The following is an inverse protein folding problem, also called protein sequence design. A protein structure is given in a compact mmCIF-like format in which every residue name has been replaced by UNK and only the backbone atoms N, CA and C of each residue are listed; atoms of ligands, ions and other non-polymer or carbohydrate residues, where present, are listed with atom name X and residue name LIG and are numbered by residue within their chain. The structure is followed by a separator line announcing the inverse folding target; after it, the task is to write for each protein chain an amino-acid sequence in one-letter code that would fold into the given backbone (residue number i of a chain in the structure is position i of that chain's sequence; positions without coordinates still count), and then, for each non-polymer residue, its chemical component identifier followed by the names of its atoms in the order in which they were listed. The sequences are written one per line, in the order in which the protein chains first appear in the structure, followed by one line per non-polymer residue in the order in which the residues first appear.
data_IF_158252312138
#
_entry.id   IF_158252312138
#
_cell.length_a   1.000
_cell.length_b   1.000
_cell.length_c   1.000
_cell.angle_alpha   90.00
_cell.angle_beta   90.00
_cell.angle_gamma   90.00
#
_symmetry.space_group_name_H-M   'P 1'
#
loop_
_entity.id
_entity.type
_entity.pdbx_description
1 polymer ?
#
# COMPACT_ATOMS: atom_id res chain seq x y z
N UNK A 1 7.45 -13.92 59.91
CA UNK A 1 6.65 -14.82 59.07
C UNK A 1 5.67 -13.67 58.03
N UNK A 2 6.08 -12.25 57.41
CA UNK A 2 5.53 -11.63 56.49
C UNK A 2 6.51 -11.47 55.09
N UNK A 3 7.69 -12.28 54.83
CA UNK A 3 8.35 -12.41 53.55
C UNK A 3 7.80 -13.39 52.86
N UNK A 4 7.09 -14.02 53.31
CA UNK A 4 6.39 -15.66 52.83
C UNK A 4 5.10 -15.24 51.76
N UNK A 5 4.35 -14.02 51.85
CA UNK A 5 3.19 -14.21 51.59
C UNK A 5 3.58 -13.11 50.25
N UNK A 6 4.60 -12.06 50.10
CA UNK A 6 4.66 -10.79 49.15
C UNK A 6 5.90 -11.81 47.96
N UNK A 7 6.40 -12.98 48.45
CA UNK A 7 6.76 -13.51 47.22
C UNK A 7 5.61 -14.75 46.10
N UNK A 8 4.79 -15.19 47.10
CA UNK A 8 3.91 -15.92 46.69
C UNK A 8 2.71 -15.26 45.57
N UNK A 9 2.72 -14.23 45.91
CA UNK A 9 1.90 -13.05 45.04
C UNK A 9 2.27 -12.81 43.52
N UNK A 10 4.07 -12.23 43.79
CA UNK A 10 4.50 -12.01 42.54
C UNK A 10 4.60 -13.53 41.42
N UNK A 11 4.70 -14.12 42.36
CA UNK A 11 5.01 -15.90 41.30
C UNK A 11 3.37 -16.12 41.06
N UNK A 12 2.40 -15.61 41.23
CA UNK A 12 0.69 -15.94 40.95
C UNK A 12 0.71 -15.03 39.60
N UNK A 13 0.71 -13.66 39.81
CA UNK A 13 -0.04 -12.85 39.06
C UNK A 13 1.43 -11.83 38.68
N UNK A 14 2.36 -11.97 38.60
CA UNK A 14 3.72 -10.96 37.18
C UNK A 14 3.75 -11.71 36.21
N UNK A 15 4.27 -10.51 35.35
CA UNK A 15 4.13 -11.14 33.41
C UNK A 15 4.62 -12.47 33.49
N UNK A 16 6.03 -13.21 34.18
CA UNK A 16 5.66 -14.74 34.14
C UNK A 16 5.13 -15.64 35.08
N UNK A 17 4.24 -14.90 36.06
CA UNK A 17 3.07 -16.19 36.92
C UNK A 17 2.45 -17.10 36.02
N UNK A 18 2.30 -18.06 37.35
CA UNK A 18 1.64 -19.27 36.99
C UNK A 18 0.14 -19.01 36.65
N UNK A 19 -0.28 -17.92 36.99
CA UNK A 19 -1.96 -18.08 36.64
C UNK A 19 -2.08 -16.84 35.51
N UNK A 20 -0.90 -16.17 34.80
CA UNK A 20 -0.72 -15.57 33.33
C UNK A 20 -0.41 -16.74 32.39
N UNK A 21 0.62 -17.51 33.13
CA UNK A 21 1.06 -18.90 31.76
C UNK A 21 -0.04 -19.86 32.00
N UNK A 22 -1.14 -20.32 32.86
CA UNK A 22 -2.16 -20.94 33.14
C UNK A 22 -3.02 -20.14 31.85
N UNK A 23 -3.46 -18.63 31.79
CA UNK A 23 -4.36 -18.25 30.72
C UNK A 23 -3.95 -18.10 29.26
N UNK A 24 -2.50 -18.49 29.48
CA UNK A 24 -2.24 -18.42 28.22
C UNK A 24 -1.92 -19.15 27.51
N UNK A 25 -2.12 -20.47 28.19
CA UNK A 25 -2.22 -21.76 27.93
C UNK A 25 -3.60 -22.12 27.43
N UNK A 26 -4.46 -21.66 28.21
CA UNK A 26 -5.66 -21.88 28.01
C UNK A 26 -6.22 -21.04 26.86
N UNK A 27 -6.12 -20.19 26.46
CA UNK A 27 -6.37 -19.39 25.35
C UNK A 27 -5.82 -19.59 23.80
N UNK A 28 -4.44 -20.32 23.77
CA UNK A 28 -4.20 -21.31 23.08
C UNK A 28 -4.48 -22.11 22.83
N UNK A 29 -5.42 -22.95 23.50
CA UNK A 29 -5.68 -24.43 23.89
C UNK A 29 -7.29 -23.76 22.43
N UNK A 30 -7.89 -22.85 23.83
CA UNK A 30 -9.56 -22.17 22.97
C UNK A 30 -9.05 -21.63 21.48
N UNK A 31 -8.24 -21.20 21.20
CA UNK A 31 -7.74 -20.35 19.56
C UNK A 31 -7.47 -21.99 18.74
N UNK A 32 -6.81 -22.88 19.38
CA UNK A 32 -6.40 -23.97 18.78
C UNK A 32 -8.09 -24.84 18.32
N UNK A 33 -8.72 -24.64 19.35
CA UNK A 33 -10.22 -25.50 19.24
C UNK A 33 -10.75 -24.41 18.22
N UNK A 34 -11.00 -23.28 18.10
CA UNK A 34 -11.34 -22.74 17.19
C UNK A 34 -11.38 -22.78 16.00
N UNK A 35 -9.64 -22.91 15.48
CA UNK A 35 -9.52 -23.10 14.52
C UNK A 35 -9.54 -24.64 13.79
N UNK A 36 -9.53 -25.78 14.67
CA UNK A 36 -10.06 -26.60 14.27
C UNK A 36 -11.09 -26.94 13.99
N UNK A 37 -12.11 -26.37 14.47
CA UNK A 37 -13.34 -26.02 14.32
C UNK A 37 -13.70 -25.51 12.62
N UNK A 38 -13.57 -24.66 12.69
CA UNK A 38 -13.41 -24.11 11.49
C UNK A 38 -13.17 -24.49 10.10
N UNK A 39 -11.81 -25.11 10.55
CA UNK A 39 -11.72 -26.13 9.19
C UNK A 39 -12.14 -27.33 9.09
N UNK A 40 -13.22 -28.24 10.00
CA UNK A 40 -14.49 -28.79 10.13
C UNK A 40 -15.36 -28.42 9.06
N UNK A 41 -15.66 -27.48 9.61
CA UNK A 41 -16.75 -26.71 9.01
C UNK A 41 -16.53 -26.32 7.68
N UNK A 42 -15.50 -25.99 7.29
CA UNK A 42 -14.95 -25.41 6.03
C UNK A 42 -14.98 -27.00 5.20
N UNK A 43 -14.55 -27.73 5.56
CA UNK A 43 -14.74 -29.33 5.07
C UNK A 43 -16.22 -29.73 4.35
N UNK A 44 -16.66 -29.49 5.95
CA UNK A 44 -18.34 -29.93 5.70
C UNK A 44 -18.81 -29.05 4.56
N UNK A 45 -18.67 -27.68 4.49
CA UNK A 45 -19.45 -26.63 3.65
C UNK A 45 -18.75 -26.83 1.97
N UNK A 46 -17.97 -27.89 1.89
CA UNK A 46 -17.60 -28.35 0.29
C UNK A 46 -18.14 -29.40 0.46
N UNK A 47 -19.05 -30.15 1.18
CA UNK A 47 -19.04 -31.72 0.76
C UNK A 47 -20.74 -31.50 0.99
N UNK A 48 -20.97 -31.60 -0.43
CA UNK A 48 -22.73 -31.58 -0.53
C UNK A 48 -23.50 -33.16 -0.30
N UNK A 49 -24.68 -32.99 -0.51
CA UNK A 49 -25.56 -34.45 -0.43
C UNK A 49 -25.18 -34.85 -2.04
N UNK A 50 -24.69 -34.57 -2.96
CA UNK A 50 -24.12 -34.88 -4.08
C UNK A 50 -22.48 -34.99 -4.57
N UNK A 51 -21.91 -35.13 -3.79
CA UNK A 51 -20.64 -34.52 -3.51
C UNK A 51 -19.91 -33.29 -3.13
N UNK A 52 -18.76 -33.59 -3.98
CA UNK A 52 -17.99 -31.75 -3.86
C UNK A 52 -18.95 -30.96 -4.30
N UNK A 53 -18.68 -29.52 -3.81
CA UNK A 53 -19.48 -28.02 -3.96
C UNK A 53 -18.71 -27.25 -3.89
N UNK A 54 -19.20 -26.05 -4.45
CA UNK A 54 -17.88 -24.92 -4.44
C UNK A 54 -18.35 -24.10 -3.38
N UNK A 55 -17.41 -23.93 -2.41
CA UNK A 55 -17.84 -23.04 -1.02
C UNK A 55 -18.03 -21.45 -1.56
N UNK A 56 -18.99 -21.18 -0.76
CA UNK A 56 -20.19 -20.14 -0.71
C UNK A 56 -19.99 -19.70 0.33
N UNK A 57 -20.87 -18.13 0.81
CA UNK A 57 -21.61 -17.72 1.83
C UNK A 57 -22.26 -18.19 2.66
N UNK A 58 -23.38 -19.07 2.19
CA UNK A 58 -24.43 -19.38 2.47
C UNK A 58 -24.03 -21.29 2.88
N UNK A 59 -23.30 -22.03 2.48
CA UNK A 59 -22.98 -23.30 2.71
C UNK A 59 -21.91 -23.10 4.06
N UNK A 60 -20.97 -22.30 3.81
CA UNK A 60 -20.28 -21.91 4.79
C UNK A 60 -20.57 -21.28 6.28
N UNK A 61 -21.78 -20.59 5.89
CA UNK A 61 -22.44 -20.17 7.56
C UNK A 61 -23.13 -21.15 8.07
N UNK A 62 -24.00 -22.03 6.89
CA UNK A 62 -24.78 -22.90 7.94
C UNK A 62 -24.17 -24.33 8.83
N UNK A 63 -22.59 -24.66 7.64
CA UNK A 63 -22.04 -25.30 8.46
C UNK A 63 -20.94 -24.65 9.75
N UNK A 64 -20.87 -23.32 9.54
CA UNK A 64 -20.14 -22.91 10.88
C UNK A 64 -21.52 -22.44 11.75
N UNK A 65 -22.69 -22.79 11.95
CA UNK A 65 -23.98 -22.84 12.56
C UNK A 65 -24.15 -24.08 13.50
N UNK A 66 -23.59 -25.09 12.68
CA UNK A 66 -23.80 -26.52 12.78
C UNK A 66 -22.55 -27.06 13.77
N UNK A 67 -21.41 -26.10 13.70
CA UNK A 67 -20.29 -26.66 14.37
C UNK A 67 -20.16 -25.71 15.88
N UNK A 68 -20.53 -24.28 15.41
CA UNK A 68 -20.69 -23.82 16.81
C UNK A 68 -21.60 -23.20 17.16
N UNK A 69 -22.63 -23.32 16.67
CA UNK A 69 -24.30 -23.26 17.08
C UNK A 69 -24.65 -21.79 16.46
N UNK A 70 -25.86 -22.15 16.30
CA UNK A 70 -26.80 -20.80 15.37
C UNK A 70 -26.57 -19.28 16.30
N UNK A 71 -25.97 -18.33 14.99
CA UNK A 71 -25.63 -17.18 15.41
C UNK A 71 -24.40 -16.78 16.43
N UNK A 72 -23.76 -17.74 16.49
CA UNK A 72 -22.47 -17.65 17.30
C UNK A 72 -21.16 -16.88 16.34
N UNK A 73 -21.31 -17.20 15.28
CA UNK A 73 -20.38 -16.44 13.97
C UNK A 73 -21.26 -16.13 13.04
N UNK A 74 -20.77 -14.92 12.27
CA UNK A 74 -21.38 -14.46 11.39
C UNK A 74 -20.02 -15.23 9.73
N UNK A 75 -20.35 -15.32 8.88
CA UNK A 75 -19.65 -15.42 7.48
C UNK A 75 -19.43 -14.57 7.01
N UNK A 76 -19.11 -13.64 6.09
CA UNK A 76 -19.57 -12.75 5.63
C UNK A 76 -18.07 -12.91 4.36
N UNK A 77 -18.79 -12.80 2.48
CA UNK A 77 -18.31 -12.66 1.49
C UNK A 77 -17.16 -11.54 1.56
N UNK A 78 -16.07 -11.76 0.88
CA UNK A 78 -15.23 -10.40 0.73
C UNK A 78 -15.51 -10.18 -0.99
N UNK A 79 -16.07 -10.90 -1.25
CA UNK A 79 -16.33 -10.35 -2.67
C UNK A 79 -14.79 -10.91 -3.83
N UNK A 80 -13.66 -11.73 -3.26
CA UNK A 80 -12.41 -11.81 -3.58
C UNK A 80 -12.08 -13.19 -3.05
N UNK A 81 -13.54 -14.18 -3.54
CA UNK A 81 -13.33 -15.52 -3.21
C UNK A 81 -12.63 -15.48 -1.94
N UNK A 82 -12.34 -15.18 -0.78
CA UNK A 82 -12.54 -15.41 0.57
C UNK A 82 -13.54 -15.43 1.62
N UNK A 83 -13.53 -15.45 2.65
CA UNK A 83 -14.69 -15.25 3.75
C UNK A 83 -13.66 -14.63 4.71
N UNK A 84 -14.30 -14.22 5.74
CA UNK A 84 -14.51 -13.78 6.89
C UNK A 84 -15.62 -14.47 7.99
N UNK A 85 -15.06 -14.66 9.12
CA UNK A 85 -15.99 -15.42 9.99
C UNK A 85 -15.52 -14.70 11.50
N UNK A 86 -16.62 -14.29 11.24
CA UNK A 86 -16.75 -13.27 12.84
C UNK A 86 -17.75 -14.36 14.39
N UNK A 87 -16.90 -14.49 14.98
CA UNK A 87 -17.37 -14.03 16.76
C UNK A 87 -17.18 -13.28 16.88
N UNK A 88 -17.74 -13.27 18.64
CA UNK A 88 -18.29 -12.21 19.40
C UNK A 88 -17.11 -12.04 19.87
N UNK A 89 -15.32 -12.14 19.67
CA UNK A 89 -14.35 -11.57 20.28
C UNK A 89 -13.23 -12.13 19.35
N UNK A 90 -13.68 -12.51 18.32
CA UNK A 90 -12.45 -12.93 16.96
C UNK A 90 -12.77 -12.73 15.53
N UNK A 91 -12.06 -12.59 14.58
CA UNK A 91 -12.78 -12.66 13.15
C UNK A 91 -11.35 -13.58 12.86
N UNK A 92 -11.59 -14.25 12.21
CA UNK A 92 -10.91 -15.32 10.67
C UNK A 92 -10.81 -15.12 9.43
N UNK A 93 -9.69 -14.72 8.72
CA UNK A 93 -10.20 -14.74 7.18
C UNK A 93 -9.79 -16.31 6.44
N UNK A 94 -10.44 -16.57 5.85
CA UNK A 94 -10.16 -17.70 4.81
C UNK A 94 -10.63 -17.12 3.42
N UNK A 95 -8.87 -17.81 3.60
CA UNK A 95 -8.34 -17.40 1.63
C UNK A 95 -8.64 -18.48 0.90
N UNK A 96 -8.81 -17.79 -0.56
CA UNK A 96 -9.12 -18.91 -1.97
C UNK A 96 -8.64 -20.10 -1.59
N UNK A 97 -7.43 -20.31 -0.86
CA UNK A 97 -6.86 -21.33 -0.79
C UNK A 97 -7.15 -22.43 0.50
N UNK A 98 -8.06 -22.09 1.11
CA UNK A 98 -8.36 -23.03 2.64
C UNK A 98 -7.76 -22.49 3.79
N UNK A 99 -6.89 -21.29 3.80
CA UNK A 99 -6.16 -21.17 4.76
C UNK A 99 -6.56 -20.07 5.70
N UNK A 100 -6.61 -20.81 7.09
CA UNK A 100 -7.22 -19.80 8.28
C UNK A 100 -6.42 -18.95 9.10
N UNK A 101 -6.26 -17.85 8.87
CA UNK A 101 -5.59 -17.18 9.96
C UNK A 101 -6.45 -15.93 10.50
N UNK A 102 -6.28 -16.25 11.48
CA UNK A 102 -6.86 -15.43 12.46
C UNK A 102 -6.59 -13.98 12.14
N UNK A 103 -7.59 -12.86 12.09
CA UNK A 103 -7.42 -11.41 12.44
C UNK A 103 -7.49 -10.84 13.41
N UNK A 104 -6.60 -10.47 14.11
CA UNK A 104 -6.03 -10.30 15.50
C UNK A 104 -6.45 -8.55 15.58
N UNK A 105 -7.52 -8.64 16.11
CA UNK A 105 -8.18 -7.07 16.16
C UNK A 105 -7.42 -6.98 17.46
N UNK A 106 -6.18 -6.36 17.67
CA UNK A 106 -5.54 -5.80 18.74
C UNK A 106 -6.37 -4.54 19.22
N UNK A 107 -6.96 -4.80 20.76
CA UNK A 107 -7.66 -4.05 21.05
C UNK A 107 -6.99 -3.31 22.35
N UNK A 108 -5.26 -3.70 22.57
CA UNK A 108 -4.86 -3.20 23.42
C UNK A 108 -4.23 -1.81 22.80
N UNK A 109 -3.83 -1.05 21.66
CA UNK A 109 -3.70 -0.28 21.17
C UNK A 109 -4.15 1.07 22.39
N UNK A 110 -3.79 1.90 23.25
CA UNK A 110 -4.29 2.61 23.63
C UNK A 110 -4.20 3.85 22.58
N UNK A 111 -5.91 4.33 22.13
CA UNK A 111 -6.10 5.24 21.09
C UNK A 111 -5.03 5.96 20.95
N UNK A 112 -3.55 5.87 19.90
CA UNK A 112 -3.07 7.40 19.78
C UNK A 112 -1.65 6.42 19.60
N UNK A 113 -1.64 5.19 19.69
CA UNK A 113 -0.08 4.38 19.60
C UNK A 113 -0.10 3.70 18.58
N UNK A 114 1.36 3.41 18.40
CA UNK A 114 1.71 2.50 17.39
C UNK A 114 2.11 0.92 18.51
N UNK A 115 2.30 0.09 18.21
CA UNK A 115 2.43 -1.16 19.30
C UNK A 115 3.84 -1.53 18.81
N UNK A 116 4.85 -1.46 19.92
CA UNK A 116 5.98 -1.44 19.30
C UNK A 116 6.99 -0.44 20.20
N UNK A 117 8.47 -0.45 20.10
CA UNK A 117 9.34 0.85 20.52
C UNK A 117 10.20 1.42 19.56
N UNK A 118 9.49 0.90 18.22
CA UNK A 118 10.59 1.63 16.72
C UNK A 118 11.92 1.03 17.04
N UNK A 119 12.32 0.38 17.40
CA UNK A 119 13.99 -0.28 17.46
C UNK A 119 13.36 -1.28 16.11
N UNK A 120 14.83 -2.07 15.30
CA UNK A 120 14.68 -3.13 14.13
C UNK A 120 14.72 -4.00 15.22
N UNK A 121 14.26 -4.66 16.10
CA UNK A 121 14.15 -5.88 16.20
C UNK A 121 12.81 -6.01 17.24
N UNK A 122 12.19 -4.65 17.32
CA UNK A 122 10.91 -4.29 18.25
C UNK A 122 10.30 -3.44 17.51
N UNK A 123 9.95 -3.23 15.87
CA UNK A 123 9.44 -2.44 14.83
C UNK A 123 8.11 -1.54 15.93
N UNK A 124 7.40 -0.48 15.56
CA UNK A 124 5.65 0.37 15.65
C UNK A 124 5.76 -0.76 14.43
N UNK A 125 4.34 -1.11 15.09
CA UNK A 125 3.46 -2.18 13.96
C UNK A 125 1.95 -1.72 14.11
N UNK A 126 2.08 -1.30 12.29
CA UNK A 126 0.89 -1.13 11.52
C UNK A 126 -0.14 -2.28 11.73
N UNK A 127 -1.46 -2.74 12.28
CA UNK A 127 -2.18 -4.01 12.31
C UNK A 127 -3.60 -3.80 11.26
N UNK A 128 -4.03 -2.60 12.01
CA UNK A 128 -5.14 -2.29 11.20
C UNK A 128 -5.33 -0.92 10.35
N UNK A 129 -6.44 -0.37 9.81
CA UNK A 129 -6.36 0.83 9.23
C UNK A 129 -6.37 1.82 10.22
N UNK A 130 -6.93 2.20 11.00
CA UNK A 130 -6.73 2.37 11.91
C UNK A 130 -5.04 3.03 12.73
N UNK A 131 -4.41 2.52 12.51
CA UNK A 131 -2.86 2.47 12.89
C UNK A 131 -2.38 2.92 12.01
N UNK A 132 -2.71 2.82 10.92
CA UNK A 132 -2.40 2.95 9.31
C UNK A 132 -2.52 5.14 9.15
N UNK A 133 -3.62 5.20 9.92
CA UNK A 133 -4.74 6.37 9.45
C UNK A 133 -3.73 7.21 10.98
N UNK A 134 -3.50 6.40 11.86
CA UNK A 134 -2.99 7.03 13.39
C UNK A 134 -1.11 7.53 12.96
N UNK A 135 -0.64 6.83 12.05
CA UNK A 135 0.68 6.78 11.89
C UNK A 135 0.83 7.70 10.85
N UNK A 136 -0.13 8.08 9.59
CA UNK A 136 0.11 9.02 8.94
C UNK A 136 -0.34 10.40 9.35
N UNK A 137 -1.59 10.63 10.58
CA UNK A 137 -1.38 12.07 11.16
C UNK A 137 -0.54 12.33 11.98
N UNK A 138 0.58 11.02 12.87
CA UNK A 138 1.39 11.70 13.39
C UNK A 138 2.50 11.83 12.88
N UNK A 139 3.05 11.35 11.72
CA UNK A 139 4.44 11.87 10.48
C UNK A 139 3.39 13.49 10.48
N UNK A 140 2.37 13.67 10.25
CA UNK A 140 1.94 14.90 9.31
C UNK A 140 2.00 16.06 10.62
N UNK A 141 2.04 15.49 11.60
CA UNK A 141 2.35 16.27 13.11
C UNK A 141 3.67 16.48 13.66
N UNK A 142 4.38 16.57 12.58
CA UNK A 142 6.23 16.17 13.13
C UNK A 142 7.04 15.13 13.89
N UNK A 143 6.44 14.06 13.88
CA UNK A 143 7.00 13.03 14.21
C UNK A 143 7.54 12.22 12.96
N UNK A 144 8.56 12.87 12.78
CA UNK A 144 9.32 12.12 11.40
C UNK A 144 9.32 10.70 11.50
N UNK A 145 9.80 9.70 12.48
CA UNK A 145 10.08 8.43 12.79
C UNK A 145 11.52 8.29 12.22
N UNK A 146 12.25 8.98 12.10
CA UNK A 146 13.83 9.21 12.01
C UNK A 146 14.52 8.31 12.63
N UNK A 147 15.93 7.41 12.19
CA UNK A 147 16.04 6.49 12.75
C UNK A 147 15.30 5.31 13.35
N UNK A 148 14.36 5.13 13.02
CA UNK A 148 12.77 4.18 13.74
C UNK A 148 12.01 3.46 12.44
N UNK A 149 11.57 1.99 13.47
CA UNK A 149 11.23 1.29 12.30
C UNK A 149 9.93 0.70 12.26
N UNK A 150 9.09 1.25 11.53
CA UNK A 150 7.42 0.30 11.01
C UNK A 150 7.39 -0.52 10.17
N UNK A 151 6.91 -1.99 10.98
CA UNK A 151 6.45 -2.24 10.24
C UNK A 151 4.81 -2.61 10.04
N UNK A 152 4.32 -3.23 8.83
CA UNK A 152 2.94 -4.11 8.71
C UNK A 152 2.79 -5.32 9.43
N UNK A 153 1.43 -5.49 10.06
CA UNK A 153 1.72 -6.68 10.61
C UNK A 153 0.66 -8.08 9.57
N UNK A 154 -0.24 -7.08 8.57
CA UNK A 154 -1.51 -7.42 8.02
C UNK A 154 -1.68 -6.73 7.00
N UNK A 155 -2.79 -7.89 5.80
CA UNK A 155 -2.91 -6.55 4.63
C UNK A 155 -4.22 -6.39 5.18
N UNK A 156 -4.12 -4.83 4.66
CA UNK A 156 -5.76 -3.85 4.28
C UNK A 156 -6.31 -3.34 3.44
N UNK A 157 -7.23 -3.56 3.49
CA UNK A 157 -8.43 -3.45 2.85
C UNK A 157 -9.66 -2.28 2.93
N UNK A 158 -9.64 -1.03 2.32
CA UNK A 158 -10.11 -0.22 2.43
C UNK A 158 -11.82 -0.77 1.86
N UNK A 159 -12.13 -1.26 1.46
CA UNK A 159 -13.38 -1.34 0.67
C UNK A 159 -13.98 -2.48 2.13
N UNK A 160 -13.31 -3.23 2.78
CA UNK A 160 -13.40 -4.24 3.53
C UNK A 160 -14.92 -3.75 4.72
N UNK A 161 -14.43 -2.73 5.19
CA UNK A 161 -15.20 -2.12 6.17
C UNK A 161 -15.82 -0.73 5.45
N UNK A 162 -17.25 -0.80 5.14
CA UNK A 162 -18.13 0.68 4.53
C UNK A 162 -17.65 1.36 6.02
N UNK A 163 -17.72 1.32 6.91
CA UNK A 163 -17.21 2.77 8.72
C UNK A 163 -16.27 3.16 8.07
N UNK A 164 -15.28 2.81 7.78
CA UNK A 164 -14.27 3.15 7.32
C UNK A 164 -14.53 4.58 6.23
N UNK A 165 -15.40 4.45 5.68
CA UNK A 165 -15.72 5.29 4.45
C UNK A 165 -16.96 6.67 4.80
N UNK A 166 -17.29 6.16 6.17
CA UNK A 166 -18.80 6.87 7.01
C UNK A 166 -18.10 8.12 7.66
N UNK A 167 -19.16 8.89 7.30
CA UNK A 167 -18.84 10.65 7.66
C UNK A 167 -19.08 10.76 8.98
N UNK A 168 -19.43 9.71 9.80
CA UNK A 168 -19.12 9.59 11.69
C UNK A 168 -17.67 8.99 11.79
N UNK A 169 -16.93 9.13 11.53
CA UNK A 169 -15.29 8.89 11.68
C UNK A 169 -14.80 10.24 12.57
N UNK A 170 -16.16 10.95 13.05
CA UNK A 170 -15.62 11.71 14.59
C UNK A 170 -15.94 11.01 15.56
N UNK A 171 -15.98 10.29 15.64
CA UNK A 171 -15.61 9.45 17.26
C UNK A 171 -14.73 7.39 17.20
N UNK A 172 -14.12 8.00 15.92
CA UNK A 172 -13.20 6.60 15.29
C UNK A 172 -11.90 6.38 16.43
N UNK A 173 -11.68 5.76 17.34
CA UNK A 173 -10.56 5.53 18.18
C UNK A 173 -10.28 6.71 19.19
N UNK A 174 -11.54 7.49 19.72
CA UNK A 174 -11.01 8.15 20.59
C UNK A 174 -10.70 9.22 20.39
N UNK A 175 -10.23 9.70 19.04
CA UNK A 175 -9.58 11.28 18.57
C UNK A 175 -10.64 12.33 17.96
N UNK A 176 -11.84 12.37 19.00
CA UNK A 176 -12.38 13.86 18.64
C UNK A 176 -11.81 14.46 17.53
N UNK A 177 -11.88 14.94 16.00
CA UNK A 177 -11.45 16.12 15.15
C UNK A 177 -9.87 15.63 14.87
N UNK A 178 -9.30 14.37 15.41
CA UNK A 178 -7.77 14.27 14.68
C UNK A 178 -7.57 13.51 13.44
N UNK A 179 -8.77 12.49 13.11
CA UNK A 179 -8.88 11.57 11.99
C UNK A 179 -9.52 11.99 10.91
N UNK A 180 -9.94 13.77 10.75
CA UNK A 180 -10.89 14.65 10.11
C UNK A 180 -9.75 14.72 9.10
N UNK A 181 -7.95 14.80 9.58
CA UNK A 181 -7.53 15.12 8.51
C UNK A 181 -6.61 14.41 7.46
N UNK A 182 -7.08 12.80 7.97
CA UNK A 182 -6.58 11.71 7.60
C UNK A 182 -7.50 11.19 6.36
N UNK A 183 -8.61 11.16 6.74
CA UNK A 183 -9.80 10.02 5.83
C UNK A 183 -10.93 11.04 6.13
N UNK A 184 -11.25 11.43 4.69
CA UNK A 184 -13.09 11.87 4.78
C UNK A 184 -13.96 11.21 3.98
N UNK A 185 -14.80 11.51 3.78
CA UNK A 185 -16.13 10.42 3.31
C UNK A 185 -15.61 10.84 1.56
N UNK A 186 -15.23 12.06 1.30
CA UNK A 186 -15.11 12.86 -0.06
C UNK A 186 -13.70 12.09 -0.35
N UNK A 187 -12.66 12.49 0.13
CA UNK A 187 -11.40 12.73 -0.27
C UNK A 187 -10.41 11.68 0.23
N UNK A 188 -11.29 10.61 0.75
CA UNK A 188 -10.18 9.04 1.15
C UNK A 188 -9.25 9.60 2.02
N UNK A 189 -8.22 8.81 1.79
CA UNK A 189 -6.79 8.64 2.54
C UNK A 189 -6.07 10.01 2.08
N UNK A 190 -5.12 10.32 3.38
CA UNK A 190 -4.30 11.83 2.66
C UNK A 190 -2.43 11.64 2.48
N UNK A 191 -2.50 10.51 2.57
CA UNK A 191 -1.41 9.61 2.50
C UNK A 191 -0.86 10.52 3.89
N UNK A 192 0.74 9.79 4.09
CA UNK A 192 1.67 9.61 4.90
C UNK A 192 2.43 10.84 5.07
N UNK A 193 2.59 12.34 5.89
CA UNK A 193 2.89 13.11 5.93
C UNK A 193 2.51 14.37 5.50
N UNK A 194 3.17 15.31 5.66
CA UNK A 194 2.77 16.53 5.05
C UNK A 194 2.53 16.37 3.83
N UNK A 195 1.69 17.24 3.07
CA UNK A 195 1.22 17.61 1.31
C UNK A 195 2.17 18.39 1.02
N UNK A 196 2.35 19.51 2.01
CA UNK A 196 3.37 20.15 1.48
C UNK A 196 5.08 19.69 1.33
N UNK A 197 5.68 19.79 0.41
CA UNK A 197 6.94 19.51 -0.18
C UNK A 197 7.78 20.42 0.94
N UNK A 198 7.54 21.53 1.45
CA UNK A 198 8.72 22.43 2.25
C UNK A 198 8.34 22.30 3.93
N UNK A 199 7.39 21.40 4.33
CA UNK A 199 7.11 20.92 5.53
C UNK A 199 8.07 19.98 5.82
N UNK A 200 9.33 20.26 5.81
CA UNK A 200 10.47 19.25 6.08
C UNK A 200 9.95 18.40 7.41
N UNK A 201 10.28 18.89 8.41
CA UNK A 201 10.01 18.67 9.86
C UNK A 201 8.87 17.18 9.64
N UNK A 202 7.77 17.54 8.96
CA UNK A 202 6.22 16.30 8.95
C UNK A 202 6.43 15.22 7.92
N UNK A 203 7.75 15.12 7.43
CA UNK A 203 7.43 13.61 6.20
C UNK A 203 8.30 12.74 6.87
N UNK A 204 8.83 11.77 6.02
CA UNK A 204 9.03 10.17 6.52
C UNK A 204 10.18 10.14 6.47
N UNK A 205 11.14 9.65 7.51
CA UNK A 205 12.94 9.42 7.45
C UNK A 205 13.00 8.12 7.80
N UNK A 206 12.02 7.81 8.60
CA UNK A 206 12.67 6.15 9.01
C UNK A 206 12.30 4.51 8.31
N UNK A 207 12.21 3.50 8.63
CA UNK A 207 12.11 2.47 8.02
C UNK A 207 10.61 2.01 7.73
N UNK A 208 10.10 1.88 6.55
CA UNK A 208 9.27 1.61 6.38
C UNK A 208 9.13 -0.10 5.77
N UNK A 209 8.50 -1.27 6.74
CA UNK A 209 8.63 -2.70 6.25
C UNK A 209 7.25 -2.80 5.56
N UNK A 210 6.45 -2.57 4.44
CA UNK A 210 4.95 -3.45 4.36
C UNK A 210 5.16 -4.79 4.84
N UNK A 211 6.15 -5.63 5.10
CA UNK A 211 6.55 -7.38 5.11
C UNK A 211 5.63 -8.16 4.20
N UNK A 212 5.59 -7.82 2.92
CA UNK A 212 4.86 -7.97 2.03
C UNK A 212 3.35 -8.30 1.97
N UNK A 213 2.45 -7.20 2.84
CA UNK A 213 1.22 -6.83 2.91
C UNK A 213 0.60 -6.17 1.54
N UNK A 214 -0.41 -6.25 1.60
CA UNK A 214 -1.09 -5.68 0.26
C UNK A 214 -2.14 -4.44 0.93
N UNK A 215 -2.22 -3.21 0.50
CA UNK A 215 -3.40 -2.29 0.52
C UNK A 215 -3.63 -2.03 -0.29
N UNK A 216 -5.24 -2.76 0.30
CA UNK A 216 -6.31 -2.89 -1.39
C UNK A 216 -7.38 -1.76 -0.77
N UNK A 217 -7.43 -0.97 -2.11
CA UNK A 217 -8.85 0.09 -2.49
C UNK A 217 -8.82 1.26 -1.82
N UNK A 218 -7.47 1.22 -1.72
CA UNK A 218 -6.69 3.09 -1.29
C UNK A 218 -7.72 3.69 -2.45
N UNK A 219 -7.74 4.85 -1.79
CA UNK A 219 -8.56 5.39 -2.45
C UNK A 219 -8.45 7.32 -1.95
N UNK A 220 -7.57 7.95 -2.66
CA UNK A 220 -7.28 9.39 -2.55
C UNK A 220 -8.30 10.21 -3.61
N UNK A 221 -9.01 10.93 -3.39
CA UNK A 221 -9.56 11.59 -4.49
C UNK A 221 -9.51 13.67 -3.79
N UNK A 222 -8.61 14.64 -4.29
CA UNK A 222 -8.92 15.72 -3.24
C UNK A 222 -8.83 16.96 -4.70
N UNK A 223 -8.95 17.72 -4.37
CA UNK A 223 -8.96 18.88 -4.93
C UNK A 223 -7.71 19.92 -4.18
N UNK A 224 -6.54 20.08 -4.61
CA UNK A 224 -5.40 21.04 -4.37
C UNK A 224 -5.34 22.12 -4.93
N UNK A 225 -5.21 23.54 -3.86
CA UNK A 225 -5.21 24.70 -4.36
C UNK A 225 -3.51 25.14 -3.79
N UNK A 226 -2.99 24.47 -3.72
CA UNK A 226 -1.75 24.84 -2.89
C UNK A 226 -0.59 25.22 -3.90
N UNK A 227 0.75 25.53 -3.49
CA UNK A 227 1.83 26.07 -4.86
C UNK A 227 2.91 24.72 -4.67
N UNK A 228 3.02 23.58 -4.14
CA UNK A 228 3.90 22.54 -4.18
C UNK A 228 3.01 21.30 -3.50
N UNK A 229 3.05 20.46 -3.98
CA UNK A 229 2.74 19.56 -3.20
C UNK A 229 3.13 17.95 -3.56
N UNK A 230 2.79 16.82 -2.95
CA UNK A 230 3.38 15.59 -2.84
C UNK A 230 1.98 14.75 -2.71
N UNK A 231 1.47 13.64 -3.29
CA UNK A 231 0.54 12.85 -3.16
C UNK A 231 0.73 11.76 -3.27
N UNK A 232 0.66 10.66 -2.48
CA UNK A 232 0.81 9.07 -2.72
C UNK A 232 0.52 8.34 -1.30
N UNK A 233 0.41 7.49 -1.05
CA UNK A 233 0.54 6.43 0.85
C UNK A 233 1.89 7.20 0.80
N UNK A 234 2.69 7.20 0.35
CA UNK A 234 3.75 8.64 1.60
C UNK A 234 3.56 9.69 0.42
N UNK A 235 3.52 10.61 1.13
CA UNK A 235 3.12 12.24 0.21
C UNK A 235 4.78 12.73 -0.04
N UNK A 236 5.84 12.72 0.86
CA UNK A 236 7.39 12.60 1.24
C UNK A 236 8.17 11.54 1.62
N UNK A 237 9.05 11.31 0.88
CA UNK A 237 9.93 9.83 1.52
C UNK A 237 11.27 10.17 1.27
N UNK A 238 11.92 10.45 2.26
CA UNK A 238 13.70 10.30 2.79
C UNK A 238 14.26 9.29 3.57
N UNK A 239 13.39 8.37 4.02
CA UNK A 239 13.54 7.51 4.54
C UNK A 239 13.64 5.98 3.85
N UNK A 240 13.19 4.87 4.27
CA UNK A 240 13.36 3.78 2.78
C UNK A 240 11.74 2.77 3.57
N UNK A 241 11.21 2.75 2.12
CA UNK A 241 10.44 1.91 2.02
C UNK A 241 10.49 0.60 1.50
N UNK A 242 9.72 -0.30 1.62
CA UNK A 242 9.96 -1.76 0.96
C UNK A 242 8.66 -2.81 1.34
N UNK A 243 8.95 -3.60 0.61
CA UNK A 243 7.83 -5.01 0.69
C UNK A 243 6.51 -4.35 0.81
N UNK A 244 5.82 -3.54 -0.02
CA UNK A 244 4.18 -3.15 0.04
C UNK A 244 3.56 -3.43 -1.34
N UNK A 245 2.84 -3.87 -1.13
CA UNK A 245 1.72 -3.72 -2.40
C UNK A 245 0.43 -3.05 -2.20
N UNK A 246 0.31 -2.13 -3.39
CA UNK A 246 -0.66 -1.88 -3.52
C UNK A 246 -1.81 -2.14 -4.24
N UNK A 247 -2.86 -2.54 -4.52
CA UNK A 247 -3.76 -3.26 -5.12
C UNK A 247 -5.08 -2.19 -5.33
N UNK A 248 -5.74 -2.37 -6.41
CA UNK A 248 -6.77 -1.69 -6.79
C UNK A 248 -7.32 -0.13 -6.41
N UNK A 249 -6.00 0.40 -6.56
CA UNK A 249 -5.71 2.01 -5.77
C UNK A 249 -6.53 2.83 -6.78
N UNK A 250 -7.57 3.73 -6.44
CA UNK A 250 -7.62 5.05 -7.33
C UNK A 250 -7.50 6.42 -6.51
N UNK A 251 -6.68 6.82 -7.38
CA UNK A 251 -5.96 7.98 -7.17
C UNK A 251 -6.75 9.04 -7.86
N UNK A 252 -7.15 9.91 -7.38
CA UNK A 252 -7.73 11.27 -8.29
C UNK A 252 -7.36 12.76 -7.49
N UNK A 253 -6.69 13.33 -8.19
CA UNK A 253 -6.39 14.50 -7.85
C UNK A 253 -6.52 15.14 -8.94
N UNK A 254 -6.79 16.84 -8.65
CA UNK A 254 -7.42 17.80 -9.13
C UNK A 254 -6.07 18.82 -8.77
N UNK A 255 -5.27 19.36 -10.09
CA UNK A 255 -4.79 20.34 -8.76
C UNK A 255 -4.90 22.08 -9.57
N UNK A 256 -5.27 22.80 -8.76
CA UNK A 256 -5.29 24.15 -8.81
C UNK A 256 -5.11 25.27 -8.04
N UNK A 257 -3.49 25.02 -8.23
CA UNK A 257 -3.18 26.24 -7.59
C UNK A 257 -3.70 28.03 -7.56
N UNK A 258 -3.96 28.68 -6.63
CA UNK A 258 -4.74 29.78 -6.66
C UNK A 258 -3.70 31.01 -7.05
N UNK A 259 -2.56 31.15 -7.22
CA UNK A 259 -1.25 31.99 -7.72
C UNK A 259 -0.51 32.31 -8.87
N UNK A 260 -0.60 33.10 -9.37
CA UNK A 260 0.79 33.04 -10.99
C UNK A 260 1.60 32.93 -10.71
N UNK A 261 2.49 32.34 -9.55
CA UNK A 261 3.78 31.30 -9.24
C UNK A 261 4.03 30.62 -9.39
N UNK A 262 4.89 29.94 -9.87
CA UNK A 262 5.35 28.33 -10.44
C UNK A 262 4.51 27.49 -8.73
N UNK A 263 4.11 26.22 -10.11
CA UNK A 263 3.38 25.56 -9.03
C UNK A 263 3.58 23.99 -9.26
N UNK A 264 4.05 23.34 -8.38
CA UNK A 264 4.21 21.49 -9.19
C UNK A 264 3.42 20.68 -7.85
N UNK A 265 2.89 19.84 -8.61
CA UNK A 265 2.28 18.49 -8.41
C UNK A 265 3.13 17.64 -8.43
N UNK A 266 3.39 16.54 -7.07
CA UNK A 266 4.23 15.11 -7.39
C UNK A 266 3.04 14.03 -7.07
N UNK A 267 2.95 13.25 -8.18
CA UNK A 267 1.96 12.27 -7.41
C UNK A 267 1.78 10.79 -7.93
N UNK A 268 2.28 9.94 -7.24
CA UNK A 268 2.49 8.45 -7.33
C UNK A 268 1.50 6.88 -6.58
N UNK A 269 1.56 6.49 -6.77
CA UNK A 269 1.07 5.65 -6.30
C UNK A 269 1.46 5.09 -4.74
N UNK A 270 2.98 4.60 -4.60
CA UNK A 270 3.63 4.63 -3.43
C UNK A 270 4.06 6.10 -2.78
N UNK A 271 4.40 7.05 -3.51
CA UNK A 271 5.17 8.30 -2.90
C UNK A 271 5.11 9.20 -4.07
N UNK A 272 4.55 10.45 -3.67
CA UNK A 272 4.14 11.70 -4.66
C UNK A 272 5.85 12.02 -5.15
N UNK A 273 7.18 11.98 -3.93
CA UNK A 273 8.12 12.40 -3.99
C UNK A 273 9.12 11.64 -3.29
N UNK A 274 10.46 11.30 -4.14
CA UNK A 274 11.31 10.47 -3.47
C UNK A 274 12.60 11.34 -3.34
N UNK A 275 13.39 10.85 -1.80
CA UNK A 275 14.45 11.55 -2.00
C UNK A 275 15.37 10.51 -1.37
N UNK A 276 14.83 9.10 -0.81
CA UNK A 276 15.02 8.09 -0.04
C UNK A 276 15.08 6.73 -0.91
N UNK A 277 15.04 5.56 -0.24
CA UNK A 277 14.78 4.74 -0.65
C UNK A 277 13.60 3.77 -1.13
N UNK A 278 13.55 3.08 -2.16
CA UNK A 278 12.38 2.44 -2.07
C UNK A 278 12.17 1.41 -3.18
N UNK A 279 12.01 0.36 -2.31
CA UNK A 279 12.31 -1.46 -2.82
C UNK A 279 11.28 -2.44 -2.73
N UNK A 280 11.16 -3.44 -3.78
CA UNK A 280 10.41 -4.70 -3.49
C UNK A 280 8.55 -3.81 -3.77
N UNK A 281 7.96 -3.17 -4.16
CA UNK A 281 6.82 -2.21 -4.39
C UNK A 281 6.04 -2.89 -5.35
N UNK A 282 4.70 -2.57 -5.62
CA UNK A 282 3.80 -2.65 -6.87
C UNK A 282 2.91 -1.48 -6.66
N UNK A 283 1.99 -1.52 -7.61
CA UNK A 283 0.87 -0.99 -7.71
C UNK A 283 0.16 -1.17 -8.60
N UNK A 284 -1.15 -1.14 -8.69
CA UNK A 284 -2.64 -1.56 -9.60
C UNK A 284 -3.51 -0.76 -9.42
N UNK A 285 -4.56 -0.48 -9.97
CA UNK A 285 -5.34 0.29 -10.13
C UNK A 285 -5.43 1.83 -11.33
N UNK A 286 -5.55 2.75 -10.41
CA UNK A 286 -6.08 3.92 -11.68
C UNK A 286 -5.08 5.15 -10.96
N UNK A 287 -4.48 5.88 -11.48
CA UNK A 287 -3.99 7.32 -10.84
C UNK A 287 -4.54 8.06 -12.36
N UNK A 288 -4.98 8.92 -11.56
CA UNK A 288 -5.60 10.09 -12.30
C UNK A 288 -5.27 11.49 -12.09
N UNK A 289 -4.75 12.58 -12.74
CA UNK A 289 -4.33 13.75 -12.51
C UNK A 289 -4.36 14.54 -13.32
N UNK A 290 -5.17 15.94 -12.74
CA UNK A 290 -5.86 17.18 -13.41
C UNK A 290 -4.98 18.57 -13.09
N UNK A 291 -4.52 18.94 -14.28
CA UNK A 291 -4.24 20.27 -13.75
C UNK A 291 -5.47 21.36 -14.28
N UNK A 292 -5.93 22.19 -13.21
CA UNK A 292 -6.90 23.05 -13.55
C UNK A 292 -6.40 24.36 -13.45
N UNK A 293 -5.43 25.56 -14.11
CA UNK A 293 -4.50 26.51 -13.91
C UNK A 293 -4.09 27.31 -15.29
N UNK A 294 -3.35 28.11 -14.52
CA UNK A 294 -3.04 29.32 -15.45
C UNK A 294 -1.40 29.92 -15.24
N UNK A 295 -0.58 29.76 -16.42
CA UNK A 295 1.00 29.92 -15.74
C UNK A 295 1.65 28.99 -15.61
N UNK A 296 3.27 29.15 -15.07
CA UNK A 296 4.32 28.49 -15.28
C UNK A 296 4.08 27.20 -14.25
N UNK A 297 3.28 25.70 -14.40
CA UNK A 297 2.75 25.01 -13.19
C UNK A 297 3.06 23.82 -14.35
N UNK A 298 3.43 22.45 -13.54
CA UNK A 298 3.18 21.57 -14.01
C UNK A 298 3.18 20.32 -13.01
N UNK A 299 2.66 19.35 -13.25
CA UNK A 299 2.22 17.76 -12.55
C UNK A 299 3.36 16.86 -13.27
N UNK A 300 3.51 16.31 -12.27
CA UNK A 300 4.54 15.10 -12.39
C UNK A 300 3.94 13.49 -12.06
N UNK A 301 3.37 12.81 -12.54
CA UNK A 301 2.54 11.79 -12.44
C UNK A 301 3.19 10.24 -12.42
N UNK A 302 3.71 9.47 -11.71
CA UNK A 302 4.26 8.38 -11.95
C UNK A 302 2.93 6.99 -11.47
N UNK A 303 3.66 6.11 -11.80
CA UNK A 303 3.04 4.49 -11.15
C UNK A 303 3.10 4.02 -9.86
N UNK A 304 4.45 4.64 -9.22
CA UNK A 304 4.84 4.44 -8.15
C UNK A 304 5.52 5.35 -7.70
N UNK A 305 6.39 6.46 -8.49
CA UNK A 305 6.49 7.95 -7.57
C UNK A 305 6.20 9.19 -8.49
N UNK A 306 5.68 9.83 -8.22
CA UNK A 306 5.86 11.65 -9.22
C UNK A 306 7.20 11.87 -9.42
N UNK A 307 8.11 12.17 -8.43
CA UNK A 307 9.27 12.56 -9.21
C UNK A 307 10.72 11.85 -7.98
N UNK A 308 11.69 11.49 -8.50
CA UNK A 308 12.63 11.08 -7.43
C UNK A 308 13.56 11.93 -7.64
N UNK A 309 13.85 13.11 -6.80
CA UNK A 309 14.65 13.99 -6.58
C UNK A 309 16.25 13.93 -6.51
N UNK A 310 16.52 12.93 -5.14
CA UNK A 310 17.82 11.98 -4.90
C UNK A 310 17.43 10.62 -4.60
N UNK A 311 17.90 10.01 -4.69
CA UNK A 311 17.60 8.62 -4.22
C UNK A 311 17.61 7.01 -5.35
N UNK A 312 16.85 6.29 -4.70
CA UNK A 312 16.80 5.44 -5.55
C UNK A 312 14.95 4.59 -5.33
N UNK A 313 14.86 3.74 -6.53
CA UNK A 313 13.49 2.89 -6.75
C UNK A 313 13.80 1.34 -7.83
N UNK A 314 13.61 0.56 -7.12
CA UNK A 314 14.29 -0.34 -7.67
C UNK A 314 13.69 -1.84 -7.29
N UNK A 315 13.67 -2.96 -7.91
CA UNK A 315 13.01 -4.25 -8.14
C UNK A 315 11.46 -3.74 -8.13
N UNK A 316 10.63 -3.11 -8.38
CA UNK A 316 9.18 -3.02 -8.57
C UNK A 316 9.16 -2.92 -9.98
N UNK A 317 7.40 -2.49 -9.56
CA UNK A 317 6.42 -2.55 -10.82
C UNK A 317 5.25 -1.70 -10.98
N UNK A 318 4.85 -0.86 -11.66
CA UNK A 318 3.95 -0.83 -11.61
C UNK A 318 2.83 -1.83 -12.91
N UNK A 319 1.46 -1.52 -12.59
CA UNK A 319 0.53 -2.28 -13.09
C UNK A 319 -0.68 -1.25 -13.10
N UNK A 320 -0.43 -0.49 -12.47
CA UNK A 320 -2.09 0.66 -12.33
C UNK A 320 -1.69 2.14 -13.74
N UNK A 321 -2.95 2.13 -13.99
CA UNK A 321 -3.29 3.25 -15.25
C UNK A 321 -3.15 4.88 -15.06
N UNK A 322 -2.43 5.25 -15.83
CA UNK A 322 -1.68 6.62 -15.50
C UNK A 322 -2.74 7.53 -16.71
N UNK A 323 -3.74 8.59 -16.48
CA UNK A 323 -4.26 9.10 -17.01
C UNK A 323 -4.48 10.61 -16.71
N UNK A 324 -3.96 11.27 -17.24
CA UNK A 324 -3.63 13.13 -17.16
C UNK A 324 -4.14 13.91 -18.01
N UNK A 325 -4.70 15.02 -17.33
CA UNK A 325 -5.35 15.61 -17.93
C UNK A 325 -4.78 17.73 -17.71
N UNK A 326 -4.53 18.20 -18.83
CA UNK A 326 -3.82 19.43 -18.48
C UNK A 326 -4.85 20.21 -19.64
N UNK A 327 -5.37 21.53 -18.73
CA UNK A 327 -6.10 22.58 -19.70
C UNK A 327 -5.28 23.58 -19.93
N UNK A 328 -4.33 24.27 -19.16
CA UNK A 328 -3.48 25.35 -19.28
C UNK A 328 -2.02 25.54 -18.63
N UNK A 329 -1.11 24.16 -18.45
CA UNK A 329 -0.01 24.31 -17.90
C UNK A 329 1.11 24.12 -18.99
N UNK A 330 2.58 24.63 -18.38
CA UNK A 330 3.14 24.51 -19.65
C UNK A 330 4.24 23.39 -19.34
N UNK A 331 4.31 22.23 -18.43
CA UNK A 331 5.22 21.13 -18.09
C UNK A 331 4.90 20.34 -17.29
N UNK A 332 4.18 18.97 -18.07
CA UNK A 332 3.54 17.89 -17.30
C UNK A 332 4.61 16.69 -17.63
N UNK A 333 4.95 15.68 -16.99
CA UNK A 333 5.55 14.81 -17.18
C UNK A 333 4.90 13.72 -16.50
N UNK A 334 4.44 12.33 -17.29
CA UNK A 334 3.86 11.62 -17.06
C UNK A 334 4.60 9.63 -17.28
N UNK A 335 5.08 9.51 -16.51
CA UNK A 335 5.60 7.96 -16.74
C UNK A 335 5.26 6.62 -15.86
N UNK A 336 5.33 5.82 -16.46
CA UNK A 336 4.88 4.33 -15.87
C UNK A 336 4.80 4.05 -14.76
N UNK A 337 6.69 4.09 -14.56
CA UNK A 337 6.91 3.95 -13.05
C UNK A 337 7.29 5.02 -12.20
N UNK A 338 8.31 6.31 -13.21
CA UNK A 338 8.25 7.37 -12.48
C UNK A 338 8.21 8.60 -13.14
N UNK A 339 7.26 9.93 -12.82
CA UNK A 339 6.94 11.08 -13.75
C UNK A 339 8.49 11.88 -13.81
N UNK A 340 8.83 12.07 -13.01
CA UNK A 340 10.63 12.41 -13.26
C UNK A 340 11.63 12.00 -12.58
N UNK A 341 12.88 11.68 -13.17
CA UNK A 341 14.12 11.68 -12.07
C UNK A 341 14.78 12.88 -12.19
N UNK A 342 15.53 13.77 -11.27
CA UNK A 342 16.46 14.41 -11.29
C UNK A 342 17.98 14.15 -10.57
N UNK A 343 18.40 15.04 -10.17
CA UNK A 343 19.99 14.82 -9.81
C UNK A 343 19.99 13.79 -8.97
N UNK A 344 20.81 12.66 -9.07
CA UNK A 344 21.30 11.28 -8.55
C UNK A 344 20.39 10.78 -8.48
N UNK A 345 18.93 10.54 -9.27
CA UNK A 345 18.25 9.54 -8.93
C UNK A 345 18.18 8.28 -9.60
N UNK A 346 18.10 7.23 -9.55
CA UNK A 346 18.11 6.02 -9.59
C UNK A 346 16.82 5.16 -9.76
N UNK A 347 16.82 4.26 -11.09
CA UNK A 347 15.35 3.56 -10.83
C UNK A 347 15.87 2.43 -11.56
N UNK A 348 15.97 1.12 -10.96
CA UNK A 348 16.85 -0.17 -11.39
C UNK A 348 15.36 -1.04 -11.57
N UNK A 349 15.93 -2.04 -12.15
CA UNK A 349 15.61 -3.72 -11.97
C UNK A 349 13.86 -3.38 -12.02
N UNK A 350 13.10 -2.48 -12.94
CA UNK A 350 11.79 -1.96 -12.40
C UNK A 350 10.80 -2.41 -13.79
N UNK A 351 9.72 -2.80 -14.34
CA UNK A 351 8.75 -2.14 -15.10
C UNK A 351 7.00 -1.54 -14.77
N UNK A 352 6.78 -1.32 -15.76
CA UNK A 352 5.71 -0.96 -16.46
C UNK A 352 4.40 -1.75 -17.04
N UNK A 353 3.32 -2.20 -16.92
CA UNK A 353 2.79 -2.69 -18.12
C UNK A 353 1.34 -1.88 -17.53
N UNK A 354 1.32 -0.77 -16.67
CA UNK A 354 -0.40 -0.07 -16.61
C UNK A 354 0.12 0.24 -18.02
N UNK A 355 -1.36 0.98 -18.72
CA UNK A 355 -1.89 2.20 -19.79
C UNK A 355 -1.43 3.54 -19.24
N UNK A 356 -0.62 4.25 -19.71
CA UNK A 356 -0.49 5.90 -20.07
C UNK A 356 -1.68 6.57 -20.95
N UNK A 357 -2.46 7.70 -20.46
CA UNK A 357 -3.15 8.56 -21.20
C UNK A 357 -2.95 9.83 -20.69
N UNK A 358 -2.77 10.32 -21.97
CA UNK A 358 -2.97 11.82 -22.07
C UNK A 358 -3.62 12.71 -22.73
N UNK A 359 -4.60 13.25 -22.71
CA UNK A 359 -5.48 14.24 -22.81
C UNK A 359 -5.18 15.57 -22.93
N UNK A 360 -4.46 16.14 -23.96
CA UNK A 360 -3.66 17.11 -24.08
C UNK A 360 -3.24 17.72 -25.48
N UNK A 361 -3.10 19.24 -25.66
CA UNK A 361 -2.66 20.11 -27.05
C UNK A 361 -1.66 20.14 -26.50
N UNK A 362 -0.55 19.99 -25.21
CA UNK A 362 0.60 20.91 -25.53
C UNK A 362 1.35 19.77 -24.59
N UNK A 363 2.49 20.46 -24.91
CA UNK A 363 4.31 19.45 -24.48
C UNK A 363 4.60 18.90 -22.96
N UNK A 364 4.02 17.54 -23.53
CA UNK A 364 3.99 16.74 -22.21
C UNK A 364 5.09 15.43 -23.05
N UNK A 365 5.99 15.37 -21.46
CA UNK A 365 6.91 14.40 -21.50
C UNK A 365 6.20 13.16 -20.71
N UNK A 366 6.01 12.45 -22.01
CA UNK A 366 5.43 11.00 -21.47
C UNK A 366 6.32 10.17 -21.71
N UNK A 367 6.19 8.69 -20.96
CA UNK A 367 7.10 7.72 -21.34
C UNK A 367 6.61 6.78 -20.62
N UNK A 368 6.57 5.06 -21.19
CA UNK A 368 6.18 3.58 -20.47
C UNK A 368 6.78 3.78 -19.44
N UNK A 369 8.19 3.74 -18.89
CA UNK A 369 9.24 3.81 -17.88
C UNK A 369 8.79 5.47 -17.33
N UNK A 370 9.76 6.36 -17.72
CA UNK A 370 9.83 7.37 -17.23
C UNK A 370 9.27 8.60 -17.97
N UNK A 371 8.16 9.79 -17.42
CA UNK A 371 7.95 10.87 -18.08
C UNK A 371 8.98 12.05 -18.42
N UNK A 372 10.08 12.22 -18.10
CA UNK A 372 11.39 12.85 -17.94
C UNK A 372 12.37 12.42 -17.00
N UNK A 373 13.74 12.26 -17.79
CA UNK A 373 15.07 12.20 -17.19
C UNK A 373 15.63 13.88 -16.89
N UNK A 374 15.71 14.37 -15.99
CA UNK A 374 16.00 15.74 -16.24
C UNK A 374 17.80 15.95 -16.27
N UNK A 375 18.12 15.03 -15.51
CA UNK A 375 19.66 15.19 -15.36
C UNK A 375 20.36 14.47 -15.84
N UNK A 376 21.68 14.52 -16.20
CA UNK A 376 22.62 13.43 -16.85
C UNK A 376 23.38 12.80 -15.86
N UNK A 377 23.21 12.77 -14.68
CA UNK A 377 23.34 12.44 -13.09
C UNK A 377 22.37 11.10 -13.31
N UNK A 378 21.16 11.44 -13.83
CA UNK A 378 20.60 10.01 -13.09
C UNK A 378 20.29 9.02 -14.00
N UNK A 379 20.57 7.69 -13.16
CA UNK A 379 20.23 6.58 -14.21
C UNK A 379 19.25 6.06 -14.01
N UNK A 380 18.84 4.92 -15.18
CA UNK A 380 17.72 4.16 -15.63
C UNK A 380 18.23 3.11 -16.25
N UNK A 381 18.10 1.73 -15.15
CA UNK A 381 19.50 0.76 -15.24
C UNK A 381 18.08 -0.73 -15.21
N UNK A 382 18.45 -1.35 -16.17
CA UNK A 382 17.21 -2.76 -16.53
C UNK A 382 15.77 -2.54 -16.03
N UNK A 383 15.05 -1.43 -16.68
CA UNK A 383 13.59 -0.99 -16.58
C UNK A 383 12.94 -1.07 -18.15
N UNK A 384 11.93 -1.66 -17.98
CA UNK A 384 10.91 -1.93 -19.35
C UNK A 384 9.43 -1.75 -18.81
N UNK A 385 9.05 -1.53 -20.35
CA UNK A 385 7.97 -1.39 -20.31
C UNK A 385 7.00 -2.34 -21.38
N UNK A 386 5.22 -2.64 -21.64
CA UNK A 386 5.30 -3.44 -22.11
C UNK A 386 4.72 -2.40 -23.40
N UNK A 387 4.63 -2.77 -24.74
CA UNK A 387 4.33 -2.91 -25.81
C UNK A 387 3.33 -2.29 -25.39
N UNK A 388 2.70 -1.23 -26.78
CA UNK A 388 1.51 -0.59 -26.45
C UNK A 388 0.69 -0.06 -25.14
N UNK A 389 1.33 0.61 -24.27
CA UNK A 389 1.35 0.65 -23.02
C UNK A 389 1.46 2.32 -23.73
N UNK A 390 2.67 2.82 -23.84
CA UNK A 390 2.84 4.14 -24.35
C UNK A 390 4.07 4.10 -26.00
N UNK A 391 4.31 4.96 -26.09
CA UNK A 391 4.91 5.10 -27.70
C UNK A 391 6.10 4.83 -26.99
N UNK A 392 7.15 5.71 -26.05
CA UNK A 392 8.47 5.81 -26.12
C UNK A 392 8.74 5.46 -24.66
N UNK A 393 9.70 5.11 -24.25
CA UNK A 393 9.82 4.53 -22.75
C UNK A 393 10.85 5.34 -21.83
N UNK A 394 11.33 6.74 -22.17
CA UNK A 394 11.42 8.12 -21.51
C UNK A 394 11.23 9.11 -22.22
N UNK A 395 10.17 10.15 -21.99
CA UNK A 395 9.70 11.20 -22.39
C UNK A 395 10.48 12.32 -22.61
N UNK A 396 11.07 13.13 -21.69
CA UNK A 396 11.98 13.89 -21.86
C UNK A 396 13.12 13.60 -21.21
N UNK A 397 14.82 13.89 -22.26
CA UNK A 397 16.39 13.27 -22.16
C UNK A 397 17.36 14.29 -21.61
N UNK A 398 17.99 14.44 -20.92
CA UNK A 398 18.68 15.17 -20.95
C UNK A 398 19.88 13.90 -20.90
N UNK A 399 20.92 13.61 -21.96
CA UNK A 399 22.28 13.60 -22.01
C UNK A 399 22.23 11.79 -22.31
N UNK A 400 21.29 10.94 -22.21
CA UNK A 400 21.43 9.50 -22.46
C UNK A 400 20.66 8.87 -23.96
N UNK A 401 21.48 8.45 -23.92
CA UNK A 401 21.35 7.80 -25.45
C UNK A 401 20.98 6.36 -24.95
N UNK A 402 19.52 5.82 -24.60
CA UNK A 402 19.16 4.51 -24.26
C UNK A 402 18.44 4.10 -25.70
N UNK A 403 18.80 2.59 -26.27
CA UNK A 403 18.36 2.23 -27.35
C UNK A 403 17.40 1.78 -26.70
N UNK A 404 15.84 2.37 -27.32
CA UNK A 404 14.29 2.35 -27.04
C UNK A 404 14.16 1.14 -27.08
N UNK A 405 14.72 0.46 -28.30
CA UNK A 405 14.08 -1.21 -28.51
C UNK A 405 14.41 -1.84 -27.64
N UNK A 406 15.81 -1.97 -26.90
CA UNK A 406 15.77 -2.91 -26.10
C UNK A 406 14.73 -2.65 -24.72
N UNK A 407 14.53 -1.14 -23.96
CA UNK A 407 13.31 -1.11 -23.26
C UNK A 407 11.63 -1.61 -23.11
N UNK A 408 11.35 -1.44 -24.26
CA UNK A 408 10.34 -1.79 -24.82
C UNK A 408 10.09 -3.03 -25.11
N UNK A 409 9.27 -4.20 -24.68
CA UNK A 409 8.90 -5.69 -24.46
C UNK A 409 7.66 -5.85 -25.06
N UNK A 410 7.04 -7.36 -25.81
CA UNK A 410 5.90 -7.52 -26.01
C UNK A 410 5.41 -8.04 -24.71
N UNK A 411 4.21 -8.50 -24.87
CA UNK A 411 3.44 -9.13 -24.10
C UNK A 411 4.10 -10.77 -23.94
N UNK A 412 4.02 -11.41 -24.63
CA UNK A 412 4.40 -12.53 -24.30
C UNK A 412 5.86 -12.67 -23.95
N UNK A 413 6.76 -11.76 -24.54
CA UNK A 413 8.28 -11.65 -23.86
C UNK A 413 8.63 -11.40 -22.57
N UNK A 414 7.68 -10.52 -21.90
CA UNK A 414 7.15 -10.17 -20.77
C UNK A 414 6.71 -11.25 -19.69
N UNK A 415 6.53 -12.17 -20.03
CA UNK A 415 5.63 -13.80 -19.59
C UNK A 415 6.84 -14.93 -19.48
N UNK A 416 7.69 -14.29 -20.12
CA UNK A 416 8.84 -15.92 -20.05
C UNK A 416 9.75 -15.69 -19.42
N UNK A 417 10.56 -16.48 -19.43
CA UNK A 417 11.78 -16.84 -18.20
C UNK A 417 12.98 -16.31 -18.43
N UNK A 418 12.91 -15.68 -19.86
CA UNK A 418 13.82 -14.92 -19.92
C UNK A 418 14.03 -13.47 -19.59
N UNK A 419 12.91 -13.17 -19.65
CA UNK A 419 12.14 -11.76 -19.34
C UNK A 419 13.04 -11.60 -17.62
N UNK A 420 12.38 -12.45 -17.15
CA UNK A 420 12.61 -13.03 -15.74
C UNK A 420 13.89 -12.93 -15.34
N UNK A 421 14.83 -13.70 -15.69
CA UNK A 421 16.35 -13.43 -16.07
C UNK A 421 16.52 -12.11 -16.02
N UNK A 422 16.40 -11.33 -17.13
CA UNK A 422 16.79 -9.99 -17.42
C UNK A 422 16.46 -9.10 -16.33
N UNK A 423 15.02 -9.07 -15.47
CA UNK A 423 14.41 -8.36 -14.49
C UNK A 423 15.48 -8.59 -13.28
N UNK A 424 16.34 -10.26 -13.05
CA UNK A 424 16.56 -10.89 -11.91
C UNK A 424 15.55 -11.50 -11.35
N UNK A 425 15.77 -12.95 -11.14
CA UNK A 425 14.86 -13.76 -10.64
C UNK A 425 15.28 -14.04 -9.14
N UNK A 426 15.65 -13.29 -8.42
CA UNK A 426 16.11 -12.99 -7.24
C UNK A 426 15.11 -12.21 -6.74
N UNK A 427 14.53 -11.74 -6.97
CA UNK A 427 13.18 -10.24 -6.84
C UNK A 427 12.01 -10.34 -7.29
N UNK A 428 11.88 -11.33 -8.49
CA UNK A 428 10.79 -11.60 -9.38
C UNK A 428 10.34 -13.21 -9.86
N UNK A 429 9.47 -13.81 -9.63
CA UNK A 429 8.74 -14.82 -10.03
C UNK A 429 7.55 -14.50 -11.37
N UNK A 430 7.37 -15.84 -11.76
CA UNK A 430 5.96 -16.25 -12.45
C UNK A 430 5.41 -16.48 -12.19
N UNK A 431 3.59 -16.52 -11.99
CA UNK A 431 2.57 -17.25 -11.88
C UNK A 431 1.51 -17.13 -12.67
N UNK A 432 1.38 -17.61 -13.25
CA UNK A 432 0.19 -17.65 -14.20
C UNK A 432 -1.34 -17.21 -14.11
N UNK A 433 -1.52 -17.41 -13.16
CA UNK A 433 -2.76 -16.58 -11.96
C UNK A 433 -2.80 -15.45 -11.27
N UNK A 434 -1.67 -14.52 -11.23
CA UNK A 434 -1.32 -13.73 -10.56
C UNK A 434 -1.00 -12.36 -12.36
N UNK A 435 -0.70 -11.44 -11.33
CA UNK A 435 -0.57 -10.35 -12.23
C UNK A 435 -0.48 -10.87 -14.06
N UNK A 436 -1.64 -11.33 -14.47
CA UNK A 436 -1.97 -11.65 -15.76
C UNK A 436 -0.92 -12.36 -16.61
N UNK A 437 -0.14 -13.01 -15.45
CA UNK A 437 1.25 -13.90 -16.22
C UNK A 437 2.38 -13.15 -16.30
N UNK A 438 2.25 -11.69 -15.95
CA UNK A 438 3.76 -10.84 -15.91
C UNK A 438 4.09 -11.35 -14.51
N UNK A 439 5.89 -10.87 -14.20
CA UNK A 439 6.43 -11.24 -13.19
C UNK A 439 5.71 -10.44 -12.21
N UNK A 440 5.73 -10.96 -10.89
CA UNK A 440 5.25 -10.65 -9.24
C UNK A 440 6.49 -10.52 -8.81
N UNK A 441 6.36 -9.84 -7.75
CA UNK A 441 7.39 -9.92 -6.38
C UNK A 441 7.44 -11.33 -5.99
N UNK A 442 8.25 -11.66 -5.66
CA UNK A 442 9.01 -12.93 -5.20
C UNK A 442 8.08 -13.48 -3.76
N UNK A 443 7.65 -12.42 -2.75
CA UNK A 443 6.81 -12.43 -2.08
C UNK A 443 5.28 -13.00 -2.31
N UNK A 444 4.93 -11.97 -3.84
CA UNK A 444 3.21 -12.63 -3.73
C UNK A 444 3.20 -13.59 -4.12
#
# INVERSE_FOLDING_TARGET
MLILAGVTIATLTGDNGILTRVSESKEKTEEAQEKEGIELALSTAQIGDSGYQELNQTNLQKAIDEQFGEGKAVVTDTKNNSFIIKFANKEYEISNSGNISEIQRVTDSTPGTLAGNGTETEPYLIESIEDLVFFAYDVSNGNTYQDEYVKMLYSLNFNADSSYINPNIENFCGYEGKLKYALTSENGFHGIGSLDIYDTDKHFYGYFDGNKCIISNLFINDLYTTNALAVGLFNMNYGTIKNIGLSNININVEFKPNETNSATAFIGGIVGRNEGTISSVYTSGNIYSIFKGTGNRSIRTGGICGQITSGLIENSYNAANITTEENEGTSTAIGGCVGTLSTDASLVNSYNIGIIKENNNKTIYAGGIAGSNSQASATITNCYYLYGTYNVGIGGRVGVADNEENIVKSSDYMKSNDFLNLLGNAYFKIESNKNNGYPVLTWQ
#
